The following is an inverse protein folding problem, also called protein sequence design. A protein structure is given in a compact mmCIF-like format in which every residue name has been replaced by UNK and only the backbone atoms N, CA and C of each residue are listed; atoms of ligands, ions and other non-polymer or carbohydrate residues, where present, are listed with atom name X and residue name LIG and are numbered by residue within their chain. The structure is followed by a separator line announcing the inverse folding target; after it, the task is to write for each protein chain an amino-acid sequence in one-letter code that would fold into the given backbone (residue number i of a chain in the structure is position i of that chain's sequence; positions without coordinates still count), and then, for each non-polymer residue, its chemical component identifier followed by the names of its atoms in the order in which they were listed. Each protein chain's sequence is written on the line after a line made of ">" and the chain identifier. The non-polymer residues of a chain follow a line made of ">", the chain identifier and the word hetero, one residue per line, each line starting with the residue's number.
data_IF_254079612385
#
_entry.id   IF_254079612385
#
_cell.length_a   1.000
_cell.length_b   1.000
_cell.length_c   1.000
_cell.angle_alpha   90.00
_cell.angle_beta   90.00
_cell.angle_gamma   90.00
#
_symmetry.space_group_name_H-M   'P 1'
#
loop_
_entity.id
_entity.type
_entity.pdbx_description
1 polymer ?
#
# COMPACT_ATOMS: atom_id res chain seq x y z
N UNK A 1 32.23 1.52 12.73
CA UNK A 1 32.23 3.08 13.46
C UNK A 1 31.06 3.42 14.46
N UNK A 2 31.49 4.65 14.72
CA UNK A 2 30.49 5.20 16.08
C UNK A 2 28.84 5.84 15.10
N UNK A 3 28.67 5.67 13.60
CA UNK A 3 27.69 6.27 13.35
C UNK A 3 26.39 5.06 12.94
N UNK A 4 25.31 5.94 12.84
CA UNK A 4 24.07 5.34 13.42
C UNK A 4 23.03 5.92 12.00
N UNK A 5 22.50 5.11 11.62
CA UNK A 5 21.43 5.81 10.49
C UNK A 5 20.45 4.06 10.73
N UNK A 6 19.06 5.40 10.92
CA UNK A 6 17.83 4.41 11.03
C UNK A 6 17.55 3.91 9.70
N UNK A 7 17.04 2.88 10.16
CA UNK A 7 16.21 2.41 8.28
C UNK A 7 14.70 1.93 8.60
N UNK A 8 14.02 2.89 8.11
CA UNK A 8 12.73 3.15 8.24
C UNK A 8 12.04 2.92 9.95
N UNK A 9 10.60 3.87 9.90
CA UNK A 9 10.17 4.11 10.85
C UNK A 9 8.61 4.16 10.58
N UNK A 10 8.38 2.75 11.40
CA UNK A 10 6.94 2.25 11.02
C UNK A 10 6.26 1.90 12.22
N UNK A 11 4.72 2.23 12.24
CA UNK A 11 3.81 1.42 12.93
C UNK A 11 3.51 0.25 12.88
N UNK A 12 2.97 -0.34 13.61
CA UNK A 12 1.86 -1.37 13.87
C UNK A 12 0.70 -2.13 13.37
N UNK A 13 0.52 -2.29 12.24
CA UNK A 13 -0.99 -1.96 11.54
C UNK A 13 -2.24 -2.17 12.55
N UNK A 14 -1.73 -3.87 13.31
CA UNK A 14 -2.95 -3.91 14.49
C UNK A 14 -2.63 -3.72 16.03
N UNK A 15 -1.82 -2.89 16.40
CA UNK A 15 -1.83 -2.09 17.54
C UNK A 15 -2.39 -0.73 17.74
N UNK A 16 -2.44 -0.95 18.49
CA UNK A 16 -3.69 0.58 19.40
C UNK A 16 -3.09 1.21 20.11
N UNK A 17 -2.73 2.71 20.41
CA UNK A 17 -1.98 3.44 21.36
C UNK A 17 -0.25 2.96 20.97
N UNK A 18 0.60 2.97 22.44
CA UNK A 18 1.42 3.09 22.05
C UNK A 18 2.22 1.91 21.54
N UNK A 19 1.54 0.95 21.50
CA UNK A 19 1.79 -0.39 21.48
C UNK A 19 2.12 -0.42 19.60
N UNK A 20 1.37 0.34 18.80
CA UNK A 20 1.72 0.39 17.41
C UNK A 20 2.65 1.12 17.21
N UNK A 21 3.39 1.84 17.92
CA UNK A 21 5.30 2.40 18.18
C UNK A 21 5.90 1.64 18.14
N UNK A 22 7.17 1.49 17.76
CA UNK A 22 8.56 0.88 17.89
C UNK A 22 8.79 1.34 19.09
N UNK A 23 9.64 0.17 19.72
CA UNK A 23 10.23 0.50 21.55
C UNK A 23 11.44 1.84 21.11
N UNK A 24 10.97 2.99 20.99
CA UNK A 24 11.79 4.35 20.74
C UNK A 24 13.15 3.86 21.70
N UNK A 25 12.84 3.79 23.08
CA UNK A 25 13.47 4.10 24.58
C UNK A 25 14.79 3.13 24.42
N UNK A 26 15.08 2.13 23.55
CA UNK A 26 16.11 1.37 22.82
C UNK A 26 17.28 2.07 22.43
N UNK A 27 16.76 3.37 21.97
CA UNK A 27 17.26 4.23 21.05
C UNK A 27 17.97 5.45 21.11
N UNK A 28 17.13 5.86 22.12
CA UNK A 28 17.06 7.42 22.45
C UNK A 28 18.14 8.29 22.94
N UNK A 29 18.42 7.08 23.74
CA UNK A 29 20.26 7.61 24.59
C UNK A 29 21.11 7.88 23.43
N UNK A 30 20.97 7.34 22.42
CA UNK A 30 22.26 7.63 21.03
C UNK A 30 21.85 8.49 19.83
N UNK A 31 22.88 8.78 19.51
CA UNK A 31 22.88 9.97 18.38
C UNK A 31 22.24 9.12 17.41
N UNK A 32 21.73 9.88 16.50
CA UNK A 32 21.39 9.20 15.27
C UNK A 32 21.66 10.12 13.98
N UNK A 33 22.36 9.53 13.02
CA UNK A 33 23.46 10.57 12.06
C UNK A 33 21.87 10.79 10.87
N UNK A 34 21.64 10.06 10.43
CA UNK A 34 20.89 9.86 9.46
C UNK A 34 19.67 8.55 9.55
N UNK A 35 18.21 9.11 8.99
CA UNK A 35 17.68 8.06 8.33
C UNK A 35 17.16 8.14 7.24
N UNK A 36 16.95 6.63 6.22
CA UNK A 36 16.17 5.98 5.41
C UNK A 36 15.41 5.76 5.31
N UNK A 37 14.24 5.91 4.41
CA UNK A 37 13.03 5.48 4.23
C UNK A 37 12.92 5.02 2.96
N UNK A 38 12.48 3.43 3.14
CA UNK A 38 12.69 2.39 1.93
C UNK A 38 11.27 3.13 1.04
N UNK A 39 10.21 3.07 1.22
CA UNK A 39 8.79 3.25 0.88
C UNK A 39 7.38 3.89 1.77
N UNK A 40 6.80 4.04 1.34
CA UNK A 40 5.88 5.47 1.77
C UNK A 40 4.62 3.95 2.88
N UNK A 41 4.72 3.18 2.96
CA UNK A 41 3.68 2.38 3.63
C UNK A 41 3.88 2.54 4.71
N UNK A 42 2.97 2.39 5.49
CA UNK A 42 2.88 3.53 7.39
C UNK A 42 3.54 1.95 8.25
N UNK A 43 3.45 0.88 7.97
CA UNK A 43 4.28 0.04 8.79
C UNK A 43 5.83 0.46 7.94
N UNK A 44 6.14 1.03 7.74
CA UNK A 44 7.76 1.82 7.41
C UNK A 44 8.14 2.91 7.79
N UNK A 45 6.89 3.94 7.69
CA UNK A 45 6.97 5.13 7.55
C UNK A 45 6.38 5.98 8.55
N UNK A 46 5.36 5.35 9.36
CA UNK A 46 4.52 5.53 10.16
C UNK A 46 4.64 6.40 11.42
N UNK A 47 5.94 5.94 12.07
CA UNK A 47 5.85 6.50 13.23
C UNK A 47 7.54 7.69 12.76
N UNK A 48 7.73 7.97 12.12
CA UNK A 48 8.64 9.07 11.52
C UNK A 48 8.63 10.11 11.85
N UNK A 49 7.40 10.91 12.00
CA UNK A 49 7.17 12.21 12.78
C UNK A 49 7.31 12.04 13.91
N UNK A 50 7.41 10.82 15.18
CA UNK A 50 7.17 10.66 16.31
C UNK A 50 8.85 10.91 16.62
N UNK A 51 9.88 9.82 15.85
CA UNK A 51 11.09 9.78 16.02
C UNK A 51 11.92 10.90 15.97
N UNK A 52 11.71 11.88 14.76
CA UNK A 52 12.00 12.91 14.03
C UNK A 52 11.72 13.97 15.08
N UNK A 53 10.79 13.77 16.29
CA UNK A 53 10.88 15.28 17.50
C UNK A 53 11.82 14.94 18.34
N UNK A 54 11.99 13.80 18.41
CA UNK A 54 13.58 13.34 19.17
C UNK A 54 15.01 13.76 18.39
N UNK A 55 14.60 14.05 17.41
CA UNK A 55 16.02 14.18 16.52
C UNK A 55 15.63 15.21 15.19
N UNK A 56 15.42 16.12 15.75
CA UNK A 56 14.84 17.17 15.03
C UNK A 56 15.69 17.66 13.87
N UNK A 57 17.08 17.98 13.56
CA UNK A 57 17.99 17.60 12.86
C UNK A 57 18.31 16.57 11.80
N UNK A 58 18.06 15.57 12.23
CA UNK A 58 18.45 14.11 11.29
C UNK A 58 17.72 14.18 10.03
N UNK A 59 18.70 14.34 9.28
CA UNK A 59 18.34 13.58 8.05
C UNK A 59 18.03 12.83 7.26
N UNK A 60 16.83 13.07 6.82
CA UNK A 60 15.90 11.82 6.45
C UNK A 60 15.81 11.86 4.68
N UNK A 61 16.84 10.85 3.92
CA UNK A 61 16.66 10.36 2.55
C UNK A 61 15.42 9.05 2.29
N UNK A 62 14.81 9.43 1.25
CA UNK A 62 14.40 8.98 0.16
C UNK A 62 13.87 9.48 -0.90
N UNK A 63 13.00 8.47 -1.88
CA UNK A 63 12.56 8.62 -3.51
C UNK A 63 12.34 9.70 -3.21
N UNK A 64 11.90 10.39 -4.43
CA UNK A 64 11.40 11.86 -4.36
C UNK A 64 9.89 11.49 -4.63
N UNK A 65 9.34 9.91 -5.12
CA UNK A 65 7.38 9.46 -4.92
C UNK A 65 7.32 9.06 -3.68
N UNK A 66 8.14 8.77 -2.91
CA UNK A 66 8.19 8.07 -1.30
C UNK A 66 8.35 9.26 -0.33
N UNK A 67 8.70 10.63 -0.95
CA UNK A 67 8.30 11.26 -0.17
C UNK A 67 6.94 11.89 -0.69
N UNK A 68 6.38 12.20 -1.61
CA UNK A 68 4.94 12.62 -1.65
C UNK A 68 3.84 11.74 -1.41
N UNK A 69 4.16 10.36 -1.50
CA UNK A 69 2.94 9.47 -0.88
C UNK A 69 3.06 9.23 0.52
N UNK A 70 4.20 9.51 1.40
CA UNK A 70 4.62 9.13 3.11
C UNK A 70 3.74 10.66 3.61
N UNK A 71 4.42 11.63 2.86
CA UNK A 71 3.19 12.81 3.18
C UNK A 71 1.87 13.28 2.94
N UNK A 72 1.36 12.89 2.29
CA UNK A 72 -0.14 11.92 1.56
C UNK A 72 -0.64 11.20 2.74
N UNK A 73 -0.03 10.15 3.42
CA UNK A 73 -0.82 8.69 4.02
C UNK A 73 -0.31 9.57 5.64
N UNK A 74 0.76 9.79 6.11
CA UNK A 74 0.57 10.80 7.31
C UNK A 74 -0.55 11.74 7.77
N UNK A 75 -0.52 12.56 6.27
CA UNK A 75 -1.76 13.48 6.97
C UNK A 75 -2.84 12.59 6.63
N UNK A 76 -3.50 11.66 6.07
CA UNK A 76 -4.16 10.62 6.45
C UNK A 76 -4.32 9.93 7.74
N UNK A 77 -3.25 9.46 8.62
CA UNK A 77 -2.77 8.99 9.66
C UNK A 77 -3.73 9.75 10.32
N UNK A 78 -3.07 10.86 10.44
CA UNK A 78 -3.85 12.19 11.74
C UNK A 78 -4.94 11.98 11.45
N UNK A 79 -5.67 12.16 10.75
CA UNK A 79 -7.44 12.16 10.57
C UNK A 79 -7.87 10.89 11.15
N UNK A 80 -7.44 9.71 10.97
CA UNK A 80 -7.74 8.52 11.11
C UNK A 80 -7.57 8.29 12.75
N UNK A 81 -6.48 8.55 13.16
CA UNK A 81 -6.11 8.74 14.52
C UNK A 81 -6.95 9.53 15.50
N UNK A 82 -7.31 10.97 14.98
CA UNK A 82 -8.06 11.73 15.38
C UNK A 82 -9.70 11.32 15.84
N UNK A 83 -10.17 10.42 14.54
CA UNK A 83 -11.73 9.73 14.75
C UNK A 83 -11.35 8.50 15.57
N UNK A 84 -10.06 7.93 15.67
CA UNK A 84 -9.86 6.58 16.46
C UNK A 84 -10.19 7.09 18.19
N UNK A 85 -9.30 8.54 18.56
CA UNK A 85 -9.90 9.14 19.46
C UNK A 85 -10.77 9.38 20.06
N UNK A 86 -11.59 9.84 19.53
CA UNK A 86 -13.18 10.08 19.44
C UNK A 86 -14.21 9.17 19.77
N UNK A 87 -13.86 8.10 19.12
CA UNK A 87 -14.73 6.90 19.11
C UNK A 87 -14.30 5.52 20.02
N UNK A 88 -13.01 5.35 20.30
CA UNK A 88 -12.63 4.70 21.18
C UNK A 88 -11.52 4.98 22.83
N UNK A 89 -11.59 6.57 22.60
CA UNK A 89 -11.06 7.36 23.99
C UNK A 89 -9.94 7.09 24.07
N UNK A 90 -9.14 6.97 22.69
CA UNK A 90 -7.54 6.61 22.96
C UNK A 90 -7.15 7.91 23.01
N UNK A 91 -6.83 8.14 24.57
CA UNK A 91 -6.35 9.88 24.32
C UNK A 91 -4.56 10.03 23.91
N UNK A 92 -3.82 9.28 24.07
CA UNK A 92 -2.60 9.48 23.13
C UNK A 92 -2.50 9.84 21.40
N UNK A 93 -3.66 9.56 20.98
CA UNK A 93 -3.92 9.88 19.55
C UNK A 93 -4.62 11.45 19.57
N UNK A 94 -3.63 12.07 18.09
CA UNK A 94 -3.29 11.42 17.29
C UNK A 94 -1.74 11.74 17.97
N UNK A 95 -0.68 10.87 17.15
CA UNK A 95 0.62 10.34 17.59
C UNK A 95 1.64 12.18 16.80
N UNK A 96 0.87 12.40 16.56
CA UNK A 96 1.59 13.63 15.65
C UNK A 96 0.55 14.24 14.77
N UNK A 97 0.79 16.34 14.69
CA UNK A 97 -0.39 16.47 14.17
C UNK A 97 0.33 16.77 12.89
N UNK A 98 -0.68 17.53 12.16
CA UNK A 98 -0.53 18.22 10.53
C UNK A 98 0.82 19.14 10.34
N UNK A 99 0.98 20.12 11.62
CA UNK A 99 1.90 20.84 11.53
C UNK A 99 3.34 20.33 11.81
N UNK A 100 3.40 19.16 12.87
CA UNK A 100 4.54 18.37 13.17
C UNK A 100 4.90 17.95 11.79
N UNK A 101 4.12 17.05 10.92
CA UNK A 101 4.52 16.22 9.50
C UNK A 101 5.29 17.81 9.00
N UNK A 102 5.01 18.72 8.55
CA UNK A 102 4.98 19.85 7.90
C UNK A 102 6.62 20.46 8.37
N UNK A 103 6.73 20.53 9.92
CA UNK A 103 8.13 20.77 10.17
C UNK A 103 9.61 19.52 10.28
N UNK A 104 8.80 18.34 10.13
CA UNK A 104 10.06 17.16 9.86
C UNK A 104 10.16 17.39 8.71
N UNK A 105 9.41 17.23 7.79
CA UNK A 105 9.61 17.22 6.61
C UNK A 105 10.43 17.99 5.60
N UNK A 106 11.00 19.34 6.53
CA UNK A 106 12.29 20.23 5.93
C UNK A 106 13.44 19.51 6.02
N UNK A 107 13.66 18.23 6.47
CA UNK A 107 14.59 17.82 6.96
C UNK A 107 14.25 16.50 5.90
N UNK A 108 13.38 16.01 5.17
CA UNK A 108 13.16 15.23 4.22
C UNK A 108 13.74 15.92 3.03
N UNK A 109 14.89 14.89 1.91
CA UNK A 109 16.18 14.70 1.08
C UNK A 109 16.08 13.82 0.07
N UNK A 110 14.69 14.32 -0.50
CA UNK A 110 14.15 13.48 -1.87
C UNK A 110 15.97 12.82 -2.61
N UNK A 111 16.19 11.90 -3.20
CA UNK A 111 17.38 11.83 -4.04
C UNK A 111 16.73 10.42 -4.97
N UNK A 112 17.42 10.63 -6.05
CA UNK A 112 17.05 10.14 -7.72
C UNK A 112 17.71 8.41 -7.19
N UNK A 113 16.98 7.33 -7.82
CA UNK A 113 17.60 5.91 -7.96
C UNK A 113 18.89 6.07 -9.15
N UNK A 114 19.43 5.14 -8.80
CA UNK A 114 20.80 4.84 -9.59
C UNK A 114 21.93 5.85 -9.19
N UNK A 115 21.71 7.03 -8.50
CA UNK A 115 22.28 8.34 -7.83
C UNK A 115 23.24 7.79 -7.09
N UNK A 116 24.55 8.03 -6.25
CA UNK A 116 25.38 7.48 -5.34
C UNK A 116 25.71 8.91 -4.97
N UNK A 117 25.00 9.36 -3.30
CA UNK A 117 25.45 10.35 -2.37
C UNK A 117 25.40 10.14 -1.27
N UNK A 118 26.55 10.87 -0.61
CA UNK A 118 26.91 10.93 0.68
C UNK A 118 26.06 11.31 1.87
N UNK A 119 26.18 10.48 3.13
CA UNK A 119 25.32 10.98 4.17
C UNK A 119 26.39 11.60 4.79
N UNK A 120 26.71 12.91 4.69
CA UNK A 120 27.21 13.97 5.40
C UNK A 120 27.71 13.59 6.74
N UNK A 121 27.08 13.41 7.51
CA UNK A 121 27.27 13.34 8.54
C UNK A 121 27.78 12.14 9.67
N UNK A 122 28.01 11.03 8.28
CA UNK A 122 28.67 9.59 8.59
C UNK A 122 30.00 9.49 8.20
N UNK A 123 30.53 10.43 8.36
CA UNK A 123 32.19 9.98 8.42
C UNK A 123 32.51 9.40 6.55
N UNK A 124 32.00 9.95 5.85
CA UNK A 124 32.35 8.83 4.10
C UNK A 124 31.65 7.76 3.47
N UNK A 125 29.97 7.90 4.89
CA UNK A 125 29.13 6.72 4.32
C UNK A 125 28.65 7.25 3.03
N UNK A 126 28.43 6.75 1.88
CA UNK A 126 27.38 6.77 1.13
C UNK A 126 25.90 5.60 0.54
N UNK A 127 25.40 6.46 0.21
CA UNK A 127 24.63 5.18 0.13
C UNK A 127 23.86 5.34 -1.77
N UNK A 128 23.25 4.57 -2.86
CA UNK A 128 22.64 4.66 -3.75
C UNK A 128 21.06 4.06 -3.51
N UNK A 129 20.19 4.06 -4.01
CA UNK A 129 18.80 3.74 -3.91
C UNK A 129 18.53 2.77 -5.26
N UNK A 130 18.40 1.43 -5.65
CA UNK A 130 17.98 0.58 -6.01
C UNK A 130 16.55 0.80 -6.43
N UNK A 131 15.61 0.40 -7.48
CA UNK A 131 14.45 0.16 -7.48
C UNK A 131 14.01 -1.04 -6.67
N UNK A 132 12.97 -1.30 -5.94
CA UNK A 132 12.44 -2.40 -4.84
C UNK A 132 11.65 -3.45 -5.91
N UNK A 133 10.89 -2.48 -7.01
CA UNK A 133 9.41 -3.04 -7.52
C UNK A 133 8.24 -3.12 -6.81
N UNK A 134 8.00 -2.70 -5.40
CA UNK A 134 7.12 -3.28 -4.88
C UNK A 134 6.34 -1.85 -5.30
N UNK A 135 6.35 -0.90 -4.60
CA UNK A 135 5.13 0.37 -4.88
C UNK A 135 5.93 1.57 -5.65
N UNK A 136 5.47 2.20 -6.46
CA UNK A 136 6.00 3.58 -7.04
C UNK A 136 6.90 4.05 -5.14
N UNK A 137 8.01 4.51 -6.22
CA UNK A 137 9.19 4.85 -5.15
C UNK A 137 9.85 3.91 -4.26
N UNK A 138 9.37 3.03 -3.94
CA UNK A 138 10.39 1.98 -3.26
C UNK A 138 11.25 1.94 -3.53
N UNK A 139 12.39 1.35 -2.39
CA UNK A 139 13.76 1.40 -3.08
C UNK A 139 14.41 0.75 -2.02
N UNK A 140 15.97 -0.27 -2.63
CA UNK A 140 16.60 -1.34 -1.65
C UNK A 140 17.86 -0.16 -1.98
N UNK A 141 18.38 0.31 -0.50
CA UNK A 141 19.03 1.35 0.08
C UNK A 141 20.51 0.34 -0.11
N UNK A 142 21.60 1.10 -0.83
CA UNK A 142 22.90 0.13 -0.88
C UNK A 142 23.69 1.49 -0.24
N UNK A 143 23.94 0.85 0.70
CA UNK A 143 25.68 1.20 1.41
C UNK A 143 27.14 1.16 1.55
N UNK A 144 27.87 2.27 1.27
CA UNK A 144 28.83 1.99 1.06
C UNK A 144 29.80 2.69 1.78
N UNK A 145 30.81 2.07 3.03
CA UNK A 145 31.54 2.65 3.89
C UNK A 145 32.68 1.94 4.12
N UNK A 146 34.08 2.47 4.16
CA UNK A 146 35.44 1.46 4.16
C UNK A 146 35.57 0.52 3.12
N UNK A 147 34.80 0.67 2.29
CA UNK A 147 35.15 -0.40 1.36
C UNK A 147 34.34 -1.73 1.50
N UNK A 148 33.22 -1.57 2.43
CA UNK A 148 32.18 -2.50 2.46
C UNK A 148 30.68 -2.39 2.01
N UNK A 149 30.01 -3.02 1.42
CA UNK A 149 28.96 -2.94 0.97
C UNK A 149 27.82 -3.48 1.85
N UNK A 150 26.80 -2.65 2.20
CA UNK A 150 25.55 -2.97 3.10
C UNK A 150 24.49 -2.98 1.90
N UNK A 151 23.35 -4.05 1.59
CA UNK A 151 22.09 -3.48 1.20
C UNK A 151 20.83 -3.94 1.80
N UNK A 152 20.16 -3.56 2.05
CA UNK A 152 18.58 -3.57 2.59
C UNK A 152 18.11 -3.41 1.75
N UNK A 153 16.81 -4.31 1.66
CA UNK A 153 15.94 -4.46 0.07
C UNK A 153 15.02 -3.99 0.61
N UNK A 154 14.62 -3.66 1.49
CA UNK A 154 13.33 -2.82 2.33
C UNK A 154 11.88 -4.23 1.59
N UNK A 155 10.81 -4.04 1.26
CA UNK A 155 9.80 -4.82 0.64
C UNK A 155 10.11 -4.41 -0.91
N UNK A 156 10.64 -5.70 -1.39
CA UNK A 156 10.61 -6.13 -2.69
C UNK A 156 10.12 -7.04 -3.44
N UNK A 157 10.08 -6.66 -4.80
CA UNK A 157 8.77 -7.61 -5.60
C UNK A 157 10.09 -7.77 -7.06
N UNK A 158 10.46 -8.83 -7.58
CA UNK A 158 11.03 -9.45 -8.91
C UNK A 158 10.53 -8.69 -10.36
N UNK A 159 9.56 -9.16 -9.83
CA UNK A 159 8.33 -9.49 -11.03
C UNK A 159 7.93 -8.09 -12.21
N UNK A 160 7.90 -8.14 -13.14
CA UNK A 160 7.23 -6.97 -13.29
C UNK A 160 5.23 -6.57 -13.06
N UNK A 161 5.07 -5.69 -12.34
CA UNK A 161 3.64 -5.70 -11.79
C UNK A 161 2.82 -4.80 -13.41
N UNK A 162 1.46 -4.27 -13.02
CA UNK A 162 0.58 -3.78 -14.11
C UNK A 162 1.33 -2.13 -14.64
N UNK A 163 1.70 -1.80 -13.20
CA UNK A 163 2.53 -0.42 -13.31
C UNK A 163 3.82 -0.28 -13.19
N UNK A 164 4.31 -0.90 -12.30
CA UNK A 164 5.54 -0.87 -11.21
C UNK A 164 6.13 -2.18 -12.38
N UNK A 165 7.38 -1.72 -12.52
CA UNK A 165 8.41 -2.50 -13.14
C UNK A 165 9.01 -3.43 -11.62
N UNK A 166 9.65 -4.84 -11.88
CA UNK A 166 10.27 -5.42 -10.83
C UNK A 166 11.54 -4.81 -10.52
N UNK A 167 11.94 -5.26 -9.42
CA UNK A 167 13.39 -4.84 -8.80
C UNK A 167 14.68 -4.52 -9.66
N UNK A 168 15.57 -3.54 -9.71
CA UNK A 168 16.81 -3.51 -10.03
C UNK A 168 17.85 -3.42 -9.53
N UNK A 169 18.19 -4.74 -8.72
CA UNK A 169 19.09 -4.50 -7.95
C UNK A 169 20.68 -4.65 -8.59
N UNK A 170 22.24 -3.87 -7.88
CA UNK A 170 23.05 -4.26 -8.22
C UNK A 170 23.68 -5.94 -8.75
N UNK A 171 24.58 -5.51 -9.45
CA UNK A 171 24.83 -6.94 -9.97
C UNK A 171 26.57 -7.12 -9.50
N UNK A 172 27.04 -6.18 -8.40
CA UNK A 172 28.43 -6.20 -7.35
C UNK A 172 28.21 -7.00 -6.59
N UNK A 173 29.12 -7.42 -5.94
CA UNK A 173 29.24 -8.45 -4.85
C UNK A 173 28.46 -7.91 -3.57
N UNK A 174 27.76 -8.09 -3.03
CA UNK A 174 27.52 -7.40 -1.66
C UNK A 174 27.91 -8.29 -0.28
N UNK A 175 28.64 -7.19 0.23
CA UNK A 175 29.32 -8.21 1.60
C UNK A 175 28.01 -8.07 2.83
N UNK A 176 27.08 -7.64 2.74
CA UNK A 176 25.74 -8.04 3.91
C UNK A 176 24.74 -7.57 2.74
N UNK A 177 23.49 -8.48 3.34
CA UNK A 177 22.34 -8.52 2.84
C UNK A 177 21.16 -8.28 3.53
N UNK A 178 20.07 -7.54 3.60
CA UNK A 178 19.22 -7.38 4.97
C UNK A 178 18.48 -7.79 3.81
N UNK A 179 17.53 -8.84 3.77
CA UNK A 179 16.70 -9.17 2.97
C UNK A 179 14.98 -9.65 3.70
N UNK A 180 14.10 -8.85 3.26
CA UNK A 180 12.53 -9.06 3.70
C UNK A 180 12.44 -10.63 3.40
N UNK A 181 11.59 -11.89 3.19
CA UNK A 181 11.22 -12.79 3.57
C UNK A 181 9.40 -13.31 3.69
N UNK A 182 8.77 -12.12 3.55
CA UNK A 182 7.35 -11.93 3.10
C UNK A 182 6.95 -13.39 2.73
N UNK A 183 7.70 -14.02 1.76
CA UNK A 183 6.98 -15.16 1.11
C UNK A 183 8.04 -16.45 1.28
N UNK A 184 8.95 -16.40 1.94
CA UNK A 184 10.43 -17.54 2.40
C UNK A 184 9.49 -18.73 2.43
N UNK A 185 8.34 -18.67 3.00
CA UNK A 185 7.60 -19.83 3.47
C UNK A 185 6.39 -20.34 2.28
N UNK A 186 6.40 -19.71 1.38
CA UNK A 186 5.18 -19.78 -0.05
C UNK A 186 5.73 -20.65 -1.28
N UNK A 187 5.23 -21.57 -1.68
CA UNK A 187 5.63 -21.80 -2.68
C UNK A 187 4.56 -21.40 -3.62
N UNK A 188 4.87 -20.84 -5.00
CA UNK A 188 3.91 -20.77 -5.97
C UNK A 188 3.78 -21.80 -7.16
N UNK A 189 2.83 -22.30 -7.84
CA UNK A 189 3.02 -23.24 -8.97
C UNK A 189 3.72 -22.82 -9.89
N UNK A 190 5.02 -23.75 -10.66
CA UNK A 190 5.78 -23.09 -11.56
C UNK A 190 5.09 -22.78 -12.90
N UNK A 191 4.07 -22.83 -12.62
CA UNK A 191 3.33 -22.29 -13.95
C UNK A 191 2.52 -20.76 -13.47
N UNK A 192 2.43 -20.72 -12.61
CA UNK A 192 1.93 -18.96 -12.21
C UNK A 192 2.75 -18.16 -13.12
N UNK A 193 1.93 -17.39 -13.84
CA UNK A 193 1.81 -15.77 -14.07
C UNK A 193 0.75 -14.80 -13.36
N UNK A 194 1.14 -13.90 -13.45
CA UNK A 194 0.38 -12.37 -12.89
C UNK A 194 -0.49 -12.33 -14.13
N UNK A 195 0.14 -12.60 -15.27
CA UNK A 195 -1.58 -12.43 -16.52
C UNK A 195 -2.22 -13.73 -16.13
N UNK A 196 -1.87 -14.53 -16.26
CA UNK A 196 -2.89 -15.87 -16.15
C UNK A 196 -3.75 -15.84 -14.75
N UNK A 197 -3.25 -15.31 -13.69
CA UNK A 197 -4.04 -14.73 -12.49
C UNK A 197 -5.43 -13.90 -12.73
N UNK A 198 -4.56 -12.89 -13.92
CA UNK A 198 -5.74 -11.84 -14.77
C UNK A 198 -7.09 -12.19 -15.10
N UNK A 199 -6.38 -13.40 -15.93
CA UNK A 199 -7.29 -13.91 -16.74
C UNK A 199 -8.19 -14.80 -16.23
N UNK A 200 -7.67 -15.34 -14.87
CA UNK A 200 -8.64 -15.64 -14.08
C UNK A 200 -9.72 -15.06 -13.43
N UNK A 201 -9.14 -14.31 -12.68
CA UNK A 201 -9.74 -12.83 -12.23
C UNK A 201 -10.97 -12.10 -13.12
N UNK A 202 -10.41 -12.36 -14.69
CA UNK A 202 -11.72 -11.58 -15.52
C UNK A 202 -12.35 -12.69 -15.98
N UNK A 203 -12.09 -13.49 -16.29
CA UNK A 203 -12.74 -14.95 -16.29
C UNK A 203 -14.47 -15.39 -15.51
N UNK A 204 -14.29 -14.46 -13.86
CA UNK A 204 -14.70 -14.77 -12.99
C UNK A 204 -15.80 -13.34 -13.25
N UNK A 205 -15.22 -12.47 -13.06
CA UNK A 205 -15.57 -11.29 -13.13
C UNK A 205 -17.03 -10.81 -14.30
N UNK A 206 -16.34 -11.73 -15.18
CA UNK A 206 -17.23 -11.77 -16.70
C UNK A 206 -18.56 -12.78 -16.24
N UNK A 207 -18.55 -13.71 -15.88
CA UNK A 207 -19.46 -14.79 -15.27
C UNK A 207 -20.37 -14.12 -14.42
N UNK A 208 -19.90 -12.95 -13.41
CA UNK A 208 -21.02 -12.29 -12.69
C UNK A 208 -21.50 -11.13 -12.92
N UNK A 209 -20.73 -10.91 -14.66
CA UNK A 209 -21.26 -9.65 -14.62
C UNK A 209 -22.64 -9.64 -16.27
N UNK A 210 -22.28 -11.06 -16.74
CA UNK A 210 -23.30 -11.78 -17.61
C UNK A 210 -24.30 -11.53 -16.82
N UNK A 211 -24.40 -12.33 -15.27
CA UNK A 211 -25.68 -12.34 -14.39
C UNK A 211 -26.15 -11.35 -13.91
N UNK A 212 -25.82 -10.43 -14.69
CA UNK A 212 -26.45 -8.97 -14.10
C UNK A 212 -25.74 -8.71 -12.63
N UNK A 213 -24.72 -9.22 -11.75
CA UNK A 213 -23.90 -8.79 -11.10
C UNK A 213 -23.51 -7.99 -10.72
N UNK A 214 -22.36 -7.60 -9.41
CA UNK A 214 -21.45 -6.34 -9.45
C UNK A 214 -20.49 -7.59 -9.03
N UNK A 215 -19.11 -6.45 -9.22
CA UNK A 215 -17.96 -7.02 -8.43
C UNK A 215 -17.06 -5.99 -7.75
N UNK A 216 -16.74 -6.70 -6.55
CA UNK A 216 -15.88 -5.60 -5.49
C UNK A 216 -14.71 -6.13 -5.52
N UNK A 217 -13.77 -5.00 -5.08
CA UNK A 217 -12.65 -5.59 -5.10
C UNK A 217 -12.14 -4.72 -4.12
N UNK A 218 -12.03 -4.94 -2.69
CA UNK A 218 -11.24 -4.52 -1.69
C UNK A 218 -9.70 -4.39 -2.20
N UNK A 219 -9.77 -2.83 -1.92
CA UNK A 219 -7.66 -2.83 -2.12
C UNK A 219 -7.48 -1.42 -1.07
N UNK A 220 -6.06 -2.10 -0.96
CA UNK A 220 -5.25 -0.42 -0.09
C UNK A 220 -5.01 0.45 -1.41
N UNK A 221 -5.13 1.67 -0.28
CA UNK A 221 -5.18 2.46 -1.30
C UNK A 221 -4.44 3.33 -1.85
N UNK A 222 -3.09 2.59 -1.58
CA UNK A 222 -1.74 2.74 -2.06
C UNK A 222 -1.27 1.75 -2.63
N UNK A 223 -0.27 1.68 -4.21
CA UNK A 223 -0.15 0.07 -4.52
C UNK A 223 -0.88 -0.28 -4.95
N UNK A 224 -1.45 -1.02 -4.86
CA UNK A 224 -2.86 -2.26 -5.04
C UNK A 224 -3.87 -1.46 -5.83
N UNK A 225 -4.32 -0.45 -5.59
CA UNK A 225 -5.39 0.40 -6.07
C UNK A 225 -4.84 0.49 -7.63
N UNK A 226 -3.82 1.14 -7.89
CA UNK A 226 -3.71 1.57 -9.17
C UNK A 226 -2.67 0.37 -9.95
N UNK A 227 -2.30 -0.92 -9.36
CA UNK A 227 -2.04 -2.12 -10.00
C UNK A 227 -3.04 -2.47 -10.51
N UNK A 228 -4.11 -2.41 -9.77
CA UNK A 228 -5.08 -3.11 -10.37
C UNK A 228 -6.07 -2.43 -11.23
N UNK A 229 -6.42 -1.05 -11.18
CA UNK A 229 -6.70 0.09 -12.25
C UNK A 229 -6.21 -0.28 -13.49
N UNK A 230 -4.75 -0.56 -13.70
CA UNK A 230 -4.05 -0.59 -14.54
C UNK A 230 -3.98 -2.21 -15.20
N UNK A 231 -4.51 -3.06 -14.72
CA UNK A 231 -4.85 -4.45 -14.62
C UNK A 231 -6.04 -4.63 -15.40
N UNK A 232 -6.87 -3.98 -14.93
CA UNK A 232 -8.67 -3.65 -15.69
C UNK A 232 -8.10 -3.51 -16.83
N UNK A 233 -7.46 -2.09 -16.71
CA UNK A 233 -7.16 -1.70 -18.32
C UNK A 233 -7.19 -2.20 -19.38
N UNK A 234 -5.94 -3.21 -18.89
CA UNK A 234 -5.45 -4.00 -20.16
C UNK A 234 -6.36 -5.11 -20.56
N UNK A 235 -6.84 -5.83 -19.08
CA UNK A 235 -7.89 -6.96 -19.86
C UNK A 235 -8.95 -6.58 -20.50
N UNK A 236 -9.18 -5.20 -20.33
CA UNK A 236 -10.09 -4.58 -20.89
C UNK A 236 -9.52 -4.94 -22.41
N UNK A 237 -8.58 -3.82 -22.73
CA UNK A 237 -7.82 -3.69 -24.20
C UNK A 237 -7.51 -5.17 -24.94
N UNK A 238 -7.36 -6.06 -23.69
CA UNK A 238 -7.28 -7.84 -24.42
C UNK A 238 -8.17 -8.26 -24.76
N UNK A 239 -9.80 -7.49 -24.24
CA UNK A 239 -11.04 -8.35 -24.51
C UNK A 239 -11.23 -9.17 -23.91
N UNK A 240 -10.39 -9.43 -22.56
CA UNK A 240 -10.58 -10.74 -21.74
C UNK A 240 -11.10 -10.27 -20.40
N UNK A 241 -12.02 -8.93 -20.45
CA UNK A 241 -12.67 -7.92 -19.64
C UNK A 241 -13.19 -7.14 -20.53
N UNK A 242 -15.15 -7.28 -20.46
CA UNK A 242 -16.07 -6.34 -21.06
C UNK A 242 -15.78 -4.66 -20.34
N UNK A 243 -16.05 -4.06 -21.57
CA UNK A 243 -16.00 -2.26 -21.10
C UNK A 243 -17.02 -2.19 -19.50
N UNK A 244 -16.57 -2.46 -18.62
CA UNK A 244 -17.37 -1.80 -17.27
C UNK A 244 -16.67 -0.97 -17.01
N UNK A 245 -17.57 -0.13 -15.91
CA UNK A 245 -17.13 1.02 -15.35
C UNK A 245 -16.58 0.49 -13.88
N UNK A 246 -15.03 1.18 -13.51
CA UNK A 246 -14.46 0.59 -12.13
C UNK A 246 -14.70 2.05 -11.26
N UNK A 247 -14.84 1.81 -10.03
CA UNK A 247 -15.21 2.77 -9.28
C UNK A 247 -13.81 2.86 -8.04
N UNK A 248 -13.74 4.01 -7.72
CA UNK A 248 -12.36 4.47 -7.17
C UNK A 248 -12.73 5.46 -6.02
N UNK A 249 -12.83 5.58 -4.81
CA UNK A 249 -12.74 6.26 -3.78
C UNK A 249 -11.86 6.87 -2.73
N UNK A 250 -12.90 8.14 -1.89
CA UNK A 250 -11.38 8.28 -0.81
C UNK A 250 -9.95 8.37 -1.15
N UNK A 251 -9.27 8.10 -0.52
CA UNK A 251 -7.65 8.26 -0.29
C UNK A 251 -6.96 7.38 -1.62
N UNK A 252 -7.27 6.68 -2.30
CA UNK A 252 -6.97 5.89 -3.75
C UNK A 252 -7.18 6.91 -3.94
N UNK A 253 -8.22 7.80 -4.72
CA UNK A 253 -8.36 9.22 -5.67
C UNK A 253 -7.01 10.04 -5.32
N UNK A 254 -6.26 10.71 -4.35
CA UNK A 254 -5.43 11.55 -3.83
C UNK A 254 -3.99 10.65 -4.10
N UNK A 255 -3.92 9.16 -4.02
CA UNK A 255 -2.74 8.17 -4.41
C UNK A 255 -3.11 8.00 -5.60
N UNK A 256 -3.65 8.06 -6.43
CA UNK A 256 -3.86 7.73 -8.22
C UNK A 256 -3.15 9.26 -8.47
N UNK A 257 -3.62 10.15 -8.16
CA UNK A 257 -3.24 11.56 -9.09
C UNK A 257 -1.75 11.86 -8.61
N UNK A 258 -1.19 11.21 -7.23
CA UNK A 258 0.41 11.60 -7.20
C UNK A 258 1.19 10.15 -8.14
N UNK A 259 0.73 9.45 -8.47
CA UNK A 259 1.38 8.43 -9.37
C UNK A 259 1.10 8.71 -10.74
N UNK A 260 -0.23 9.43 -10.98
CA UNK A 260 -0.21 10.35 -12.55
C UNK A 260 0.98 11.50 -12.69
N UNK A 261 1.64 12.12 -11.10
CA UNK A 261 2.63 13.19 -11.28
C UNK A 261 3.88 12.53 -11.60
N UNK A 262 3.92 11.41 -10.99
CA UNK A 262 5.51 10.62 -11.81
C UNK A 262 5.39 9.37 -12.84
N UNK A 263 4.21 9.56 -13.44
CA UNK A 263 4.25 8.82 -14.70
C UNK A 263 5.10 8.92 -15.88
N UNK A 264 6.26 10.51 -15.89
CA UNK A 264 7.31 9.89 -16.57
C UNK A 264 8.46 9.90 -15.94
N UNK A 265 8.51 9.98 -14.90
CA UNK A 265 9.79 10.03 -13.97
C UNK A 265 10.38 8.78 -13.36
N UNK A 266 9.73 8.18 -13.26
CA UNK A 266 10.13 6.95 -12.32
C UNK A 266 10.17 5.59 -13.69
N UNK A 267 10.84 4.39 -13.27
CA UNK A 267 10.93 3.16 -13.84
C UNK A 267 9.72 2.62 -13.38
N UNK A 268 8.99 2.64 -15.02
CA UNK A 268 7.35 1.98 -14.86
C UNK A 268 7.12 1.50 -16.12
N UNK A 269 5.96 -0.22 -16.42
CA UNK A 269 5.17 -0.12 -17.57
C UNK A 269 4.74 1.60 -17.84
N UNK A 270 3.90 1.32 -18.98
CA UNK A 270 2.83 2.32 -19.79
C UNK A 270 3.45 4.04 -19.12
N UNK A 271 4.80 3.98 -19.40
CA UNK A 271 5.11 5.32 -19.64
C UNK A 271 4.43 6.42 -20.08
N UNK A 272 3.86 7.53 -18.56
CA UNK A 272 3.76 8.58 -19.16
C UNK A 272 1.61 8.67 -19.17
N UNK A 273 1.75 6.90 -19.35
CA UNK A 273 -0.05 6.81 -18.91
C UNK A 273 -0.42 7.58 -17.88
N UNK A 274 -1.64 8.56 -17.86
CA UNK A 274 -2.62 9.20 -16.77
C UNK A 274 -3.37 7.65 -16.28
N UNK A 275 -3.41 7.66 -15.37
CA UNK A 275 -4.38 6.30 -14.66
C UNK A 275 -5.81 7.09 -14.87
N UNK A 276 -5.53 7.98 -14.08
CA UNK A 276 -6.99 9.28 -13.89
C UNK A 276 -7.98 9.16 -15.13
N UNK A 277 -6.98 8.98 -16.22
CA UNK A 277 -7.59 9.36 -17.76
C UNK A 277 -7.68 8.02 -18.44
N UNK A 278 -7.84 6.79 -17.82
CA UNK A 278 -7.90 5.35 -17.75
C UNK A 278 -9.47 5.29 -18.38
N UNK A 279 -10.08 4.67 -19.66
CA UNK A 279 -11.47 4.60 -20.01
C UNK A 279 -12.47 3.90 -19.04
N UNK A 280 -13.51 4.13 -18.38
CA UNK A 280 -14.22 3.56 -17.34
C UNK A 280 -13.70 3.68 -16.06
N UNK A 281 -12.71 4.15 -15.67
CA UNK A 281 -12.30 4.70 -14.41
C UNK A 281 -13.20 6.05 -13.95
N UNK A 282 -13.57 5.96 -12.64
CA UNK A 282 -14.66 6.85 -12.20
C UNK A 282 -14.64 7.30 -10.40
N UNK A 283 -14.44 7.89 -10.22
CA UNK A 283 -14.21 8.42 -8.88
C UNK A 283 -15.50 8.81 -7.76
N UNK A 284 -15.79 8.23 -6.95
CA UNK A 284 -16.87 8.90 -6.01
C UNK A 284 -16.85 9.66 -5.81
N UNK A 285 -17.68 10.28 -5.28
CA UNK A 285 -18.27 11.87 -5.13
C UNK A 285 -17.32 11.91 -3.88
N UNK A 286 -17.39 13.72 -3.47
CA UNK A 286 -16.42 14.43 -2.59
C UNK A 286 -17.05 14.39 -1.76
N UNK A 287 -17.90 14.32 -1.03
CA UNK A 287 -18.61 14.31 -0.39
C UNK A 287 -18.15 13.26 1.56
N UNK A 288 -18.05 13.73 2.27
CA UNK A 288 -17.36 12.81 3.32
C UNK A 288 -18.49 11.73 3.84
N UNK A 289 -18.48 10.70 3.54
CA UNK A 289 -19.04 9.62 4.13
C UNK A 289 -19.95 8.84 3.23
N UNK A 290 -20.30 9.68 2.04
CA UNK A 290 -21.19 9.14 0.69
C UNK A 290 -20.75 7.72 0.68
N UNK A 291 -21.50 6.90 0.28
CA UNK A 291 -21.56 5.31 -0.68
C UNK A 291 -21.48 5.59 -1.81
N UNK A 292 -21.01 5.09 -2.62
CA UNK A 292 -21.47 4.47 -4.21
C UNK A 292 -22.25 4.42 -3.94
N UNK A 293 -23.57 4.19 -4.87
CA UNK A 293 -25.10 3.54 -5.13
C UNK A 293 -24.24 1.92 -5.91
N UNK A 294 -24.79 1.39 -4.87
CA UNK A 294 -24.92 0.30 -5.65
C UNK A 294 -25.75 -0.47 -7.04
N UNK A 295 -25.24 0.14 -8.04
CA UNK A 295 -25.32 -0.33 -9.82
C UNK A 295 -25.12 -1.63 -10.19
N UNK A 296 -26.04 -2.56 -11.00
CA UNK A 296 -25.54 -3.61 -11.60
C UNK A 296 -24.67 -3.17 -12.39
N UNK A 297 -23.78 -4.44 -12.64
CA UNK A 297 -22.79 -4.06 -14.13
C UNK A 297 -21.53 -3.48 -13.59
N UNK A 298 -20.94 -2.95 -12.11
CA UNK A 298 -20.15 -1.88 -11.81
C UNK A 298 -19.27 -3.07 -11.26
N UNK A 299 -17.95 -2.62 -11.20
CA UNK A 299 -17.05 -3.15 -10.68
C UNK A 299 -16.20 -1.99 -9.86
N UNK A 300 -16.43 -2.48 -8.36
CA UNK A 300 -16.03 -1.22 -7.16
C UNK A 300 -14.64 -1.29 -6.31
N UNK A 301 -13.47 -1.01 -6.87
CA UNK A 301 -12.25 -1.07 -6.45
C UNK A 301 -11.85 0.34 -4.98
N UNK A 302 -12.48 -0.21 -4.06
CA UNK A 302 -12.24 0.20 -2.68
C UNK A 302 -11.73 0.17 -1.79
N UNK A 303 -11.13 0.83 -1.01
CA UNK A 303 -10.32 0.52 0.23
C UNK A 303 -11.18 0.41 1.59
N UNK A 304 -10.88 -0.19 2.47
CA UNK A 304 -9.47 -0.44 2.54
C UNK A 304 -9.18 -1.99 2.06
N UNK A 305 -8.54 -2.93 1.76
CA UNK A 305 -8.17 -3.88 1.20
C UNK A 305 -8.25 -5.33 2.43
N UNK A 306 -8.54 -4.72 3.28
CA UNK A 306 -8.71 -5.88 4.57
C UNK A 306 -10.40 -5.65 4.89
N UNK A 307 -11.06 -4.60 4.09
CA UNK A 307 -12.14 -4.35 4.82
C UNK A 307 -12.49 -3.70 5.88
N UNK A 308 -10.99 -3.26 6.88
CA UNK A 308 -11.60 -2.83 8.28
C UNK A 308 -12.55 -1.65 8.19
N UNK A 309 -13.48 -1.79 9.17
CA UNK A 309 -14.13 -1.50 9.63
C UNK A 309 -14.55 0.12 9.49
N UNK A 310 -15.35 0.22 9.41
CA UNK A 310 -16.01 1.97 9.22
C UNK A 310 -15.49 2.64 7.61
N UNK A 311 -14.32 1.45 7.00
CA UNK A 311 -14.06 1.70 5.64
C UNK A 311 -15.09 2.15 4.84
N UNK A 312 -14.90 2.39 3.09
CA UNK A 312 -15.60 2.59 2.27
C UNK A 312 -15.93 0.33 1.96
N UNK A 313 -14.68 -0.16 1.89
CA UNK A 313 -15.44 -1.42 1.24
C UNK A 313 -16.20 -2.12 2.34
N UNK A 314 -15.55 -2.01 3.50
CA UNK A 314 -16.49 -2.46 4.76
C UNK A 314 -18.13 -1.96 4.70
N UNK A 315 -18.34 -0.69 4.57
CA UNK A 315 -19.66 -0.30 4.53
C UNK A 315 -20.42 -0.22 3.25
N UNK A 316 -19.58 -0.48 2.48
CA UNK A 316 -20.62 -0.98 0.83
C UNK A 316 -20.82 -2.61 1.19
N UNK A 317 -19.80 -3.71 1.57
CA UNK A 317 -19.86 -5.32 2.31
C UNK A 317 -21.41 -5.69 2.52
N UNK A 318 -21.94 -4.33 3.67
CA UNK A 318 -22.99 -4.20 4.22
C UNK A 318 -23.64 -4.66 3.54
N UNK A 319 -23.91 -4.08 2.42
CA UNK A 319 -25.42 -4.60 1.15
C UNK A 319 -25.02 -5.39 0.36
N UNK A 320 -23.93 -5.18 -0.34
CA UNK A 320 -23.57 -6.19 -1.27
C UNK A 320 -22.79 -7.58 -1.40
N UNK A 321 -22.75 -7.85 -0.47
CA UNK A 321 -22.42 -9.84 0.47
C UNK A 321 -23.89 -10.11 -0.07
N UNK A 322 -25.23 -9.91 0.57
CA UNK A 322 -26.61 -10.26 0.26
C UNK A 322 -27.12 -10.69 -1.11
N UNK A 323 -26.29 -10.20 -2.23
CA UNK A 323 -26.75 -10.34 -3.55
C UNK A 323 -26.15 -11.61 -4.17
N UNK A 324 -26.92 -12.77 -4.16
CA UNK A 324 -26.22 -13.98 -4.58
C UNK A 324 -26.00 -13.78 -6.10
N UNK A 325 -25.68 -12.66 -6.86
CA UNK A 325 -25.06 -12.38 -7.98
C UNK A 325 -23.74 -11.73 -8.02
N UNK A 326 -23.49 -10.81 -7.07
CA UNK A 326 -22.18 -10.64 -6.67
C UNK A 326 -21.07 -11.28 -5.97
N UNK A 327 -19.38 -10.77 -6.59
CA UNK A 327 -18.45 -11.19 -6.74
C UNK A 327 -17.84 -10.33 -5.94
N UNK A 328 -17.38 -10.82 -4.80
CA UNK A 328 -16.33 -10.06 -3.82
C UNK A 328 -14.73 -10.83 -4.19
N UNK A 329 -14.09 -10.28 -4.70
CA UNK A 329 -12.95 -10.84 -5.51
C UNK A 329 -11.61 -10.33 -4.75
N UNK A 330 -10.79 -11.05 -3.69
CA UNK A 330 -10.00 -10.77 -2.24
C UNK A 330 -8.47 -10.91 -3.89
N UNK A 331 -7.65 -9.87 -3.87
CA UNK A 331 -6.18 -10.17 -4.91
C UNK A 331 -5.31 -9.20 -4.00
N UNK A 332 -5.34 -9.25 -2.61
CA UNK A 332 -4.51 -9.00 -1.41
C UNK A 332 -4.31 -9.65 -0.29
N UNK A 333 -3.47 -9.56 0.26
CA UNK A 333 -3.61 -10.37 2.03
C UNK A 333 -4.67 -9.26 2.78
N UNK A 334 -5.26 -10.84 3.36
CA UNK A 334 -6.01 -10.66 4.42
C UNK A 334 -5.48 -10.82 5.27
N UNK A 335 -5.48 -10.01 6.68
CA UNK A 335 -5.16 -10.50 8.00
C UNK A 335 -5.97 -11.76 8.75
N UNK A 336 -5.87 -12.33 9.41
CA UNK A 336 -6.55 -14.08 9.90
C UNK A 336 -7.99 -12.91 10.63
N UNK A 337 -7.66 -11.98 11.28
CA UNK A 337 -8.25 -11.26 12.34
C UNK A 337 -9.60 -10.23 11.36
N UNK A 338 -9.25 -10.42 10.04
CA UNK A 338 -10.10 -9.11 9.48
C UNK A 338 -11.45 -9.24 9.08
N UNK A 339 -11.97 -8.25 8.78
CA UNK A 339 -13.16 -8.69 8.18
C UNK A 339 -13.48 -9.14 6.89
N UNK A 340 -12.33 -9.03 6.10
CA UNK A 340 -12.01 -9.77 4.63
C UNK A 340 -11.77 -11.58 4.91
N UNK A 341 -10.69 -11.83 5.84
CA UNK A 341 -10.40 -12.84 6.03
C UNK A 341 -12.14 -14.04 6.67
N UNK A 342 -12.57 -13.05 7.92
CA UNK A 342 -13.95 -14.06 8.22
C UNK A 342 -15.04 -14.32 6.64
N UNK A 343 -15.09 -13.12 5.98
CA UNK A 343 -15.85 -13.23 4.56
C UNK A 343 -15.09 -14.50 3.93
N UNK A 344 -13.78 -14.52 3.33
CA UNK A 344 -13.63 -15.63 2.68
C UNK A 344 -13.46 -17.45 3.43
N UNK A 345 -13.44 -17.28 4.46
CA UNK A 345 -13.34 -18.24 5.65
C UNK A 345 -14.81 -19.01 5.94
N UNK A 346 -15.96 -17.73 5.07
CA UNK A 346 -17.29 -17.99 5.15
C UNK A 346 -17.70 -18.82 3.72
N UNK A 347 -19.33 -19.87 4.29
CA UNK A 347 -19.85 -20.94 3.35
C UNK A 347 -21.16 -19.75 2.47
N UNK A 348 -21.20 -19.77 1.56
CA UNK A 348 -22.84 -19.37 1.10
C UNK A 348 -23.83 -19.59 1.76
N UNK A 349 -24.66 -18.73 2.25
CA UNK A 349 -25.57 -18.74 3.28
C UNK A 349 -25.57 -18.53 4.79
N UNK A 350 -24.11 -18.54 5.57
CA UNK A 350 -23.38 -18.12 6.39
C UNK A 350 -23.92 -16.61 6.83
N UNK A 351 -23.81 -16.21 8.52
CA UNK A 351 -23.62 -14.62 8.69
C UNK A 351 -22.34 -14.50 8.60
N UNK A 352 -22.00 -13.05 8.30
CA UNK A 352 -20.62 -12.96 8.23
C UNK A 352 -20.89 -11.46 9.43
N UNK A 353 -20.14 -11.38 10.19
CA UNK A 353 -19.73 -10.40 11.37
C UNK A 353 -18.59 -9.57 10.40
N UNK A 354 -19.14 -8.40 9.65
CA UNK A 354 -18.39 -7.25 8.68
C UNK A 354 -17.69 -6.08 9.88
N UNK A 355 -18.88 -6.11 10.85
CA UNK A 355 -18.47 -4.74 12.06
C UNK A 355 -19.35 -5.34 12.79
N UNK A 356 -18.57 -4.89 14.06
CA UNK A 356 -18.49 -5.29 15.26
C UNK A 356 -19.83 -4.71 16.29
N UNK A 357 -20.25 -3.52 15.17
CA UNK A 357 -21.14 -2.87 15.92
C UNK A 357 -22.64 -2.64 15.25
N UNK A 358 -22.41 -3.82 14.02
CA UNK A 358 -23.73 -4.01 13.18
C UNK A 358 -24.31 -5.20 13.47
N UNK A 359 -25.57 -5.82 13.11
CA UNK A 359 -25.54 -7.36 12.85
C UNK A 359 -24.71 -8.05 11.86
N UNK A 360 -24.82 -9.22 11.95
CA UNK A 360 -23.90 -9.98 10.86
C UNK A 360 -24.83 -9.99 9.71
N UNK A 361 -24.84 -10.33 8.44
CA UNK A 361 -25.13 -10.00 7.06
C UNK A 361 -25.06 -11.49 6.61
N UNK A 362 -26.00 -12.05 6.08
CA UNK A 362 -25.82 -13.65 5.59
C UNK A 362 -25.14 -13.70 4.35
N UNK A 363 -24.29 -13.94 3.98
CA UNK A 363 -23.40 -14.02 2.31
C UNK A 363 -24.14 -14.82 1.70
N UNK A 364 -24.68 -14.46 0.28
CA UNK A 364 -25.22 -14.91 -0.61
C UNK A 364 -23.84 -14.88 -1.87
N UNK A 365 -23.63 -13.77 -1.92
CA UNK A 365 -22.20 -13.53 -2.83
C UNK A 365 -21.43 -14.50 -2.90
N UNK A 366 -20.80 -14.82 -4.04
CA UNK A 366 -19.45 -15.59 -4.75
C UNK A 366 -18.61 -14.24 -3.29
N UNK A 367 -17.08 -15.49 -3.19
CA UNK A 367 -16.36 -14.71 -2.65
C UNK A 367 -14.88 -15.77 -3.51
N UNK A 368 -14.12 -15.36 -4.08
CA UNK A 368 -12.61 -15.98 -4.41
C UNK A 368 -11.68 -15.03 -4.31
N UNK A 369 -10.29 -15.86 -3.46
CA UNK A 369 -9.20 -14.58 -3.93
C UNK A 369 -7.91 -15.28 -4.71
N UNK A 370 -7.52 -14.26 -5.09
CA UNK A 370 -6.34 -14.18 -6.25
C UNK A 370 -5.24 -13.77 -5.85
N UNK A 371 -4.03 -14.50 -6.51
CA UNK A 371 -2.57 -14.12 -5.96
C UNK A 371 -1.88 -13.09 -6.83
N UNK A 372 -1.91 -11.90 -6.14
CA UNK A 372 -1.22 -10.87 -6.50
C UNK A 372 -0.39 -10.39 -6.29
N UNK A 373 0.66 -10.87 -5.19
CA UNK A 373 1.54 -10.20 -4.30
C UNK A 373 1.90 -9.17 -4.66
N UNK A 374 3.11 -8.65 -4.03
CA UNK A 374 3.85 -7.56 -4.14
C UNK A 374 5.21 -7.42 -3.47
N UNK A 375 5.33 -8.53 -2.65
CA UNK A 375 7.17 -9.51 -2.01
C UNK A 375 7.02 -10.69 -3.30
#
# INVERSE_FOLDING_TARGET
>A
GDKRILIDSGMHPKAESKDALPQFDRILDEPLDAAILSHAHLDHSGSLPVIQRHYPEMPVFMSEATDALAQALLHNSVNVMTSKREELGINEYPFFTHREIHKVNRQWHPRRNGKKFELHETGGASCTFYDAGHIMGAVSPLFEFSGKTIMYTGDVHFEDQSIIKGANLPSEKIDVLILECTRGGASRDPEYTRWSEAEKLALRMEECLEARGSVMIPLFAMGRTQETIMMLHELQRARKLRNSSFLIGGLSIKMTKIYDRFSNRIRRNHQGLNLMRVKGLLSTPRSRGELPKLEQGNVYTLSSGMMTEKTMSNRLAQQFIANPRNLVACVGYADPDSPMARLIGSERGEEVLLDSKKEPVKRQCSVQSFDFSGH
#
